data_IF_575452069988
#
_entry.id   IF_575452069988
#
_cell.length_a   1.000
_cell.length_b   1.000
_cell.length_c   1.000
_cell.angle_alpha   90.00
_cell.angle_beta   90.00
_cell.angle_gamma   90.00
#
_symmetry.space_group_name_H-M   'P 1'
#
loop_
_entity.id
_entity.type
_entity.pdbx_description
1 polymer ?
#
# COMPACT_ATOMS: atom_id res chain seq x y z
N UNK A 1 -23.16 4.61 -32.02
CA UNK A 1 -22.86 4.92 -30.70
C UNK A 1 -22.21 3.59 -29.80
N UNK A 2 -20.89 4.05 -29.77
CA UNK A 2 -20.56 3.10 -28.59
C UNK A 2 -20.70 2.83 -27.76
N UNK A 3 -21.55 1.72 -27.20
CA UNK A 3 -21.56 1.18 -26.12
C UNK A 3 -20.25 1.90 -24.94
N UNK A 4 -21.37 2.81 -23.76
CA UNK A 4 -20.71 3.66 -22.77
C UNK A 4 -19.87 2.03 -21.72
N UNK A 5 -18.21 2.50 -21.80
CA UNK A 5 -17.61 0.79 -21.09
C UNK A 5 -18.52 0.38 -19.70
N UNK A 6 -18.61 -0.27 -19.16
CA UNK A 6 -19.60 -0.95 -18.70
C UNK A 6 -18.34 -0.97 -17.31
N UNK A 7 -18.61 -0.43 -16.09
CA UNK A 7 -17.75 -0.44 -15.04
C UNK A 7 -18.06 -1.58 -14.03
N UNK A 8 -17.28 -2.53 -13.56
CA UNK A 8 -17.61 -3.73 -12.86
C UNK A 8 -16.97 -3.92 -11.56
N UNK A 9 -17.35 -3.94 -10.56
CA UNK A 9 -16.68 -4.25 -9.31
C UNK A 9 -17.22 -5.62 -8.73
N UNK A 10 -16.26 -6.63 -8.46
CA UNK A 10 -15.98 -8.08 -7.51
C UNK A 10 -15.30 -8.23 -6.85
N UNK A 11 -15.71 -8.75 -5.33
CA UNK A 11 -14.90 -8.83 -4.34
C UNK A 11 -13.74 -9.71 -4.76
N UNK A 12 -12.51 -9.67 -3.81
CA UNK A 12 -11.68 -10.13 -4.18
C UNK A 12 -11.36 -11.54 -4.27
N UNK A 13 -11.09 -12.35 -4.86
CA UNK A 13 -10.63 -13.98 -4.46
C UNK A 13 -10.23 -14.24 -3.03
N UNK A 14 -10.97 -15.17 -2.34
CA UNK A 14 -10.26 -15.42 -1.08
C UNK A 14 -10.86 -16.90 -0.87
N UNK A 15 -9.87 -17.46 -0.08
CA UNK A 15 -10.40 -18.95 -0.09
C UNK A 15 -11.71 -19.50 1.31
N UNK A 16 -11.87 -19.99 1.16
CA UNK A 16 -13.71 -20.67 1.58
C UNK A 16 -13.50 -20.46 3.12
N UNK A 17 -12.36 -20.43 3.86
CA UNK A 17 -12.06 -20.33 5.20
C UNK A 17 -11.79 -18.99 5.52
N UNK A 18 -11.80 -18.15 4.46
CA UNK A 18 -11.63 -16.70 5.03
C UNK A 18 -12.74 -15.79 5.16
N UNK A 19 -12.40 -15.53 6.60
CA UNK A 19 -13.70 -14.34 6.96
C UNK A 19 -13.41 -12.92 6.55
N UNK A 20 -12.57 -12.52 5.34
CA UNK A 20 -11.83 -11.76 4.78
C UNK A 20 -13.27 -11.02 4.60
N UNK A 21 -13.58 -9.81 4.32
CA UNK A 21 -14.88 -9.07 3.52
C UNK A 21 -15.00 -7.84 2.64
N UNK A 22 -13.41 -7.47 3.04
CA UNK A 22 -13.40 -6.06 1.73
C UNK A 22 -12.22 -6.43 1.27
N UNK A 23 -12.04 -5.94 -0.01
CA UNK A 23 -11.30 -5.83 -1.52
C UNK A 23 -11.84 -6.18 -2.56
N UNK A 24 -12.04 -5.04 -3.63
CA UNK A 24 -12.81 -5.34 -4.42
C UNK A 24 -11.70 -5.80 -5.79
N UNK A 25 -11.94 -6.27 -6.75
CA UNK A 25 -11.23 -5.76 -8.35
C UNK A 25 -12.35 -5.01 -8.99
N UNK A 26 -11.61 -3.86 -9.19
CA UNK A 26 -12.76 -2.66 -10.82
C UNK A 26 -11.99 -3.03 -12.36
N UNK A 27 -13.18 -3.61 -12.70
CA UNK A 27 -12.61 -2.88 -14.40
C UNK A 27 -13.68 -1.98 -15.22
N UNK A 28 -12.80 -1.57 -16.33
CA UNK A 28 -13.82 -1.06 -16.92
C UNK A 28 -13.43 0.60 -16.95
N UNK A 29 -12.34 1.17 -16.20
CA UNK A 29 -12.08 2.07 -15.78
C UNK A 29 -10.90 2.42 -16.09
N UNK A 30 -10.67 3.33 -16.95
CA UNK A 30 -9.40 4.14 -17.04
C UNK A 30 -8.69 5.28 -16.28
N UNK A 31 -7.76 4.91 -15.62
CA UNK A 31 -7.14 6.13 -14.59
C UNK A 31 -6.40 7.10 -15.43
N UNK A 32 -5.63 6.89 -16.51
CA UNK A 32 -5.03 7.80 -17.49
C UNK A 32 -5.85 8.85 -18.31
N UNK A 33 -7.38 8.56 -18.16
CA UNK A 33 -8.52 9.43 -19.07
C UNK A 33 -9.27 9.15 -18.09
N UNK A 34 -9.33 9.50 -16.51
CA UNK A 34 -10.19 9.67 -15.36
C UNK A 34 -11.32 10.91 -15.83
N UNK A 35 -12.82 10.33 -16.24
CA UNK A 35 -13.81 11.55 -16.36
C UNK A 35 -14.44 11.04 -14.83
N UNK A 36 -15.67 12.37 -14.66
CA UNK A 36 -16.37 12.39 -13.45
C UNK A 36 -17.02 10.95 -12.94
N UNK A 37 -18.24 10.30 -14.40
CA UNK A 37 -18.84 9.01 -14.00
C UNK A 37 -17.97 7.73 -12.81
N UNK A 38 -16.77 7.33 -14.31
CA UNK A 38 -15.98 6.18 -13.35
C UNK A 38 -15.26 6.94 -11.95
N UNK A 39 -14.72 8.37 -11.97
CA UNK A 39 -14.61 8.48 -10.65
C UNK A 39 -15.46 8.04 -9.58
N UNK A 40 -16.66 8.81 -9.77
CA UNK A 40 -17.74 8.41 -9.09
C UNK A 40 -17.71 7.36 -8.67
N UNK A 41 -17.67 6.03 -9.59
CA UNK A 41 -17.95 4.60 -8.90
C UNK A 41 -16.47 4.54 -8.37
N UNK A 42 -15.63 4.54 -8.76
CA UNK A 42 -13.74 4.04 -8.71
C UNK A 42 -14.25 4.89 -6.55
N UNK A 43 -14.85 5.75 -6.54
CA UNK A 43 -14.81 6.36 -4.48
C UNK A 43 -15.82 5.49 -4.19
N UNK A 44 -17.01 5.34 -4.80
CA UNK A 44 -17.91 4.35 -3.99
C UNK A 44 -17.55 2.84 -3.73
N UNK A 45 -16.67 2.46 -5.10
CA UNK A 45 -15.75 0.99 -4.82
C UNK A 45 -15.07 1.77 -3.76
N UNK A 46 -14.17 2.19 -3.88
CA UNK A 46 -12.99 2.19 -2.19
C UNK A 46 -13.64 2.52 -0.98
N UNK A 47 -14.60 3.40 -0.78
CA UNK A 47 -15.25 3.68 0.01
C UNK A 47 -15.92 2.04 1.03
N UNK A 48 -16.90 1.33 -0.25
CA UNK A 48 -17.62 0.47 0.29
C UNK A 48 -16.47 -0.85 0.56
N UNK A 49 -15.81 -0.82 -0.05
CA UNK A 49 -14.38 -2.24 -0.37
C UNK A 49 -13.05 -1.63 0.67
N UNK A 50 -12.83 -0.58 0.85
CA UNK A 50 -11.59 -0.37 1.51
C UNK A 50 -10.60 -0.25 0.93
N UNK A 51 -10.25 -1.50 0.17
CA UNK A 51 -9.19 -1.73 -0.62
C UNK A 51 -9.63 -1.72 -2.18
N UNK A 52 -9.21 -1.51 -3.26
CA UNK A 52 -9.80 -1.99 -4.50
C UNK A 52 -8.57 -2.00 -5.63
N UNK A 53 -8.25 -2.84 -6.46
CA UNK A 53 -7.42 -3.44 -7.32
C UNK A 53 -8.12 -2.94 -8.74
N UNK A 54 -7.38 -1.84 -9.45
CA UNK A 54 -7.96 -1.83 -10.81
C UNK A 54 -7.09 -2.47 -11.55
N UNK A 55 -7.60 -3.00 -12.33
CA UNK A 55 -7.35 -4.09 -13.54
C UNK A 55 -6.94 -3.09 -14.77
N UNK A 56 -6.22 -3.33 -15.73
CA UNK A 56 -6.15 -2.92 -16.88
C UNK A 56 -5.38 -1.54 -17.22
N UNK A 57 -4.33 -1.42 -16.43
CA UNK A 57 -3.62 0.21 -16.09
C UNK A 57 -1.88 -0.14 -16.75
N UNK A 58 -2.17 -0.76 -17.83
CA UNK A 58 -0.42 -0.99 -18.02
C UNK A 58 0.54 0.16 -18.25
N UNK A 59 -0.59 1.22 -18.81
CA UNK A 59 0.26 2.15 -19.46
C UNK A 59 0.02 3.80 -18.60
N UNK A 60 -0.22 3.69 -17.09
CA UNK A 60 -0.56 4.66 -16.30
C UNK A 60 0.67 4.92 -15.66
N UNK A 61 0.58 6.49 -16.18
CA UNK A 61 1.70 7.42 -15.41
C UNK A 61 1.33 8.16 -14.39
N UNK A 62 2.31 8.48 -13.75
CA UNK A 62 2.74 8.99 -12.92
C UNK A 62 2.07 10.34 -12.91
N UNK A 63 1.66 11.28 -13.96
CA UNK A 63 0.66 12.10 -13.85
C UNK A 63 -0.87 11.58 -13.28
N UNK A 64 -1.22 10.47 -13.54
CA UNK A 64 -2.57 10.26 -14.02
C UNK A 64 -2.50 9.59 -12.45
N UNK A 65 -1.49 8.69 -11.89
CA UNK A 65 -1.37 8.51 -10.45
C UNK A 65 -1.81 9.21 -9.27
N UNK A 66 -1.04 10.34 -9.74
CA UNK A 66 -1.16 11.89 -8.51
C UNK A 66 -2.09 12.23 -9.04
N UNK A 67 -2.91 12.86 -10.21
CA UNK A 67 -4.19 13.17 -10.83
C UNK A 67 -5.34 12.44 -9.96
N UNK A 68 -5.66 10.73 -9.80
CA UNK A 68 -6.16 10.21 -8.98
C UNK A 68 -6.28 10.55 -7.77
N UNK A 69 -5.10 10.43 -7.22
CA UNK A 69 -5.07 11.05 -5.44
C UNK A 69 -6.13 12.25 -5.11
N UNK A 70 -5.57 13.17 -5.91
CA UNK A 70 -6.08 14.29 -5.99
C UNK A 70 -7.63 14.79 -6.49
N UNK A 71 -7.84 13.88 -6.81
CA UNK A 71 -9.66 13.94 -7.07
C UNK A 71 -9.93 13.14 -5.98
N UNK A 72 -9.48 12.34 -4.73
CA UNK A 72 -9.89 11.71 -3.58
C UNK A 72 -9.46 13.45 -2.65
N UNK A 73 -8.58 13.89 -2.40
CA UNK A 73 -8.30 15.28 -2.16
C UNK A 73 -7.42 16.05 -2.75
N UNK A 74 -8.47 17.44 -2.77
CA UNK A 74 -7.72 18.53 -3.49
C UNK A 74 -6.77 19.54 -2.56
N UNK A 75 -6.35 19.37 -1.60
CA UNK A 75 -5.57 19.90 -0.55
C UNK A 75 -4.13 19.23 -1.16
N UNK A 76 -3.86 17.57 -1.18
CA UNK A 76 -3.23 17.35 -1.31
C UNK A 76 -2.18 17.47 -2.72
N UNK A 77 -1.08 17.74 -1.72
CA UNK A 77 -0.26 18.59 -2.89
C UNK A 77 1.28 18.50 -2.94
N UNK A 78 1.50 17.61 -1.94
CA UNK A 78 3.31 17.05 -1.43
C UNK A 78 3.18 15.34 -1.73
N UNK A 79 3.90 14.24 -1.50
CA UNK A 79 4.06 13.28 -0.96
C UNK A 79 3.78 13.38 0.20
N UNK A 80 3.62 12.52 1.33
CA UNK A 80 2.80 12.17 2.36
C UNK A 80 4.15 12.32 3.53
N UNK A 81 5.71 12.72 3.36
CA UNK A 81 6.12 13.14 3.88
C UNK A 81 7.12 14.27 3.89
N UNK A 82 5.82 15.48 3.70
CA UNK A 82 6.50 16.47 2.90
C UNK A 82 7.33 16.88 2.49
N UNK A 83 8.06 17.99 2.11
CA UNK A 83 9.09 18.35 0.90
C UNK A 83 10.21 17.44 0.40
N UNK A 84 10.46 16.78 1.83
CA UNK A 84 12.10 16.58 1.73
C UNK A 84 11.80 14.93 2.69
N UNK A 85 12.82 14.12 2.75
CA UNK A 85 12.47 12.75 3.49
C UNK A 85 14.21 13.14 4.02
N UNK A 86 14.38 13.58 5.43
CA UNK A 86 15.38 13.52 6.17
C UNK A 86 16.34 12.85 5.55
N UNK A 87 18.04 12.87 5.49
CA UNK A 87 18.42 10.99 4.85
C UNK A 87 18.77 10.23 6.06
N UNK A 88 18.64 10.84 7.55
CA UNK A 88 18.51 9.40 8.46
C UNK A 88 17.36 8.49 9.04
N UNK A 89 16.22 9.02 7.83
CA UNK A 89 15.14 8.32 7.41
C UNK A 89 15.48 6.77 7.40
N UNK A 90 14.79 5.63 7.07
CA UNK A 90 15.06 4.47 6.97
C UNK A 90 14.70 4.30 5.60
N UNK A 91 13.33 5.74 5.42
CA UNK A 91 12.78 5.34 3.52
C UNK A 91 13.62 6.48 2.57
N UNK A 92 14.74 7.29 3.14
CA UNK A 92 15.49 7.79 2.13
C UNK A 92 16.05 6.48 1.39
N UNK A 93 16.43 5.23 1.75
CA UNK A 93 16.83 4.46 1.46
C UNK A 93 15.68 3.66 0.05
N UNK A 94 14.62 3.22 0.96
CA UNK A 94 13.85 2.64 0.17
C UNK A 94 12.77 3.17 -1.21
N UNK A 95 13.03 4.45 -1.07
CA UNK A 95 12.20 5.58 -1.95
C UNK A 95 12.91 6.37 -3.24
N UNK A 96 12.93 6.12 -4.56
CA UNK A 96 13.52 6.93 -5.80
C UNK A 96 12.21 7.97 -6.24
N UNK A 97 12.20 9.59 -5.71
CA UNK A 97 11.70 10.51 -6.37
C UNK A 97 11.78 10.32 -8.06
N UNK A 98 10.29 10.78 -8.47
CA UNK A 98 10.37 10.64 -9.93
C UNK A 98 10.57 11.87 -10.17
N UNK A 99 11.81 12.59 -11.34
CA UNK A 99 11.94 14.02 -11.40
C UNK A 99 11.03 14.97 -11.61
N UNK A 100 10.53 14.41 -12.99
CA UNK A 100 9.14 15.09 -13.67
C UNK A 100 7.86 15.13 -13.04
N UNK A 101 7.43 14.61 -11.66
CA UNK A 101 6.40 14.21 -10.96
C UNK A 101 6.88 14.23 -9.59
N UNK A 102 6.90 14.62 -8.62
CA UNK A 102 8.05 14.61 -7.67
C UNK A 102 6.58 13.60 -6.26
N UNK A 103 6.02 14.10 -6.48
CA UNK A 103 4.60 13.23 -5.60
C UNK A 103 4.42 11.76 -5.66
N UNK A 104 5.25 11.15 -6.60
CA UNK A 104 5.12 9.86 -7.25
C UNK A 104 6.73 9.45 -6.96
N UNK A 105 6.87 8.27 -5.70
CA UNK A 105 7.83 7.82 -5.67
C UNK A 105 8.04 5.87 -6.14
N UNK A 106 9.44 5.84 -6.60
CA UNK A 106 9.44 4.47 -7.39
C UNK A 106 9.95 3.81 -5.90
N UNK A 107 9.57 2.40 -5.70
CA UNK A 107 9.92 1.83 -4.46
C UNK A 107 10.04 0.25 -5.70
N UNK A 108 11.04 -0.67 -4.82
CA UNK A 108 11.52 -2.16 -5.68
C UNK A 108 12.35 -2.77 -4.87
N UNK A 109 13.31 -3.20 -5.56
CA UNK A 109 14.60 -4.36 -5.77
C UNK A 109 15.41 -4.26 -6.53
N UNK A 110 16.32 -4.37 -6.46
CA UNK A 110 17.43 -4.46 -7.26
C UNK A 110 17.83 -3.20 -8.62
N UNK A 111 18.54 -3.50 -9.48
CA UNK A 111 19.26 -2.56 -10.81
C UNK A 111 18.12 -1.94 -11.78
N UNK A 112 17.94 -0.74 -11.61
CA UNK A 112 17.08 -0.69 -12.72
C UNK A 112 17.76 0.75 -13.36
N UNK A 113 18.13 0.48 -14.65
CA UNK A 113 18.81 1.18 -15.68
C UNK A 113 18.34 2.33 -16.13
N UNK A 114 17.05 2.89 -16.27
CA UNK A 114 16.07 3.55 -16.31
C UNK A 114 14.43 3.70 -16.34
N UNK A 115 13.97 4.11 -15.70
CA UNK A 115 12.56 4.89 -15.61
C UNK A 115 12.32 6.00 -15.45
N UNK A 116 11.33 6.31 -15.79
CA UNK A 116 10.17 7.45 -15.56
C UNK A 116 11.34 9.23 -15.45
N UNK A 117 13.04 8.98 -16.17
CA UNK A 117 13.54 9.88 -15.96
C UNK A 117 14.56 9.79 -15.04
N UNK A 118 14.49 8.81 -13.73
CA UNK A 118 15.93 7.97 -13.28
C UNK A 118 16.67 7.02 -14.31
N UNK A 119 17.59 7.32 -13.85
CA UNK A 119 18.97 6.48 -14.54
C UNK A 119 19.79 5.95 -13.77
N UNK A 120 20.40 4.52 -13.89
CA UNK A 120 21.48 3.55 -13.09
C UNK A 120 20.89 3.96 -11.62
N UNK A 121 19.80 3.74 -11.27
CA UNK A 121 19.37 3.12 -9.60
C UNK A 121 19.47 2.07 -9.37
N UNK A 122 19.45 1.99 -8.13
CA UNK A 122 19.69 0.72 -7.33
C UNK A 122 18.22 0.65 -6.57
N UNK A 123 17.42 0.35 -6.34
CA UNK A 123 16.15 0.05 -5.33
C UNK A 123 16.31 -1.13 -4.22
N UNK A 124 15.67 -0.87 -2.87
CA UNK A 124 15.84 -1.42 -2.32
C UNK A 124 14.52 -1.96 -1.53
N UNK A 125 14.60 -3.35 -1.31
CA UNK A 125 13.07 -3.42 -0.76
C UNK A 125 13.66 -3.53 0.33
N UNK A 126 12.82 -3.11 2.03
CA UNK A 126 12.18 -3.27 3.00
C UNK A 126 12.60 -4.92 3.51
N UNK A 127 13.45 -4.90 4.51
CA UNK A 127 13.41 -6.48 4.91
C UNK A 127 13.06 -6.69 6.62
N UNK A 128 12.39 -7.66 6.51
CA UNK A 128 12.19 -8.02 8.18
C UNK A 128 12.55 -7.85 9.04
N UNK A 129 14.51 -8.40 8.85
CA UNK A 129 15.38 -8.41 10.04
C UNK A 129 15.56 -7.14 10.62
N UNK A 130 15.52 -6.00 9.74
CA UNK A 130 15.84 -4.65 10.17
C UNK A 130 14.99 -4.20 11.78
N UNK A 131 14.13 -4.66 11.92
CA UNK A 131 13.15 -4.48 12.82
C UNK A 131 12.59 -5.42 14.25
N UNK A 132 12.48 -6.60 13.25
CA UNK A 132 12.20 -7.57 14.20
C UNK A 132 12.93 -8.21 15.11
N UNK A 133 12.41 -7.92 16.51
CA UNK A 133 13.72 -8.80 17.76
C UNK A 133 14.31 -10.19 17.45
N UNK A 134 12.88 -11.02 16.27
CA UNK A 134 12.93 -12.48 16.69
C UNK A 134 12.90 -12.48 15.26
N UNK A 135 13.86 -12.11 14.50
CA UNK A 135 13.64 -12.02 12.58
C UNK A 135 13.88 -14.09 12.50
N UNK A 136 13.35 -14.09 10.83
CA UNK A 136 13.25 -15.38 10.40
C UNK A 136 15.20 -15.93 10.32
N UNK A 137 15.94 -17.07 10.92
CA UNK A 137 17.02 -17.06 10.89
C UNK A 137 17.74 -16.84 9.36
N UNK A 138 19.02 -16.89 9.41
CA UNK A 138 19.63 -16.65 7.81
C UNK A 138 19.53 -17.84 6.83
N UNK A 139 19.86 -18.76 7.71
CA UNK A 139 19.45 -19.94 6.98
C UNK A 139 18.22 -20.36 6.31
N UNK A 140 16.98 -20.29 6.72
CA UNK A 140 16.18 -19.98 6.55
C UNK A 140 14.80 -18.96 5.73
N UNK A 141 15.53 -17.87 5.32
CA UNK A 141 15.29 -16.99 4.78
C UNK A 141 14.95 -16.51 3.62
N UNK A 142 15.61 -17.12 2.64
CA UNK A 142 15.57 -17.83 1.81
C UNK A 142 14.03 -18.09 1.42
N UNK A 143 13.44 -18.98 2.33
CA UNK A 143 12.12 -19.77 1.76
C UNK A 143 10.88 -19.34 2.94
N UNK A 144 11.20 -18.77 4.30
CA UNK A 144 10.76 -17.74 4.90
C UNK A 144 10.91 -16.39 4.83
N UNK A 145 9.09 -15.79 5.40
CA UNK A 145 9.54 -14.26 5.83
C UNK A 145 8.40 -13.71 6.80
N UNK A 146 8.89 -12.49 7.39
CA UNK A 146 7.82 -11.98 8.13
C UNK A 146 7.43 -11.05 7.78
N UNK A 147 6.03 -10.21 8.30
CA UNK A 147 5.33 -9.08 7.88
C UNK A 147 6.43 -8.11 7.94
N UNK A 148 6.91 -7.32 6.98
CA UNK A 148 7.88 -6.10 7.65
C UNK A 148 7.39 -5.09 8.55
N UNK A 149 6.37 -4.55 8.59
CA UNK A 149 5.87 -3.97 9.60
C UNK A 149 4.11 -3.25 9.25
N UNK A 150 3.34 -3.48 9.95
CA UNK A 150 2.02 -3.19 10.07
C UNK A 150 2.29 -1.37 10.34
N UNK A 151 1.29 -0.69 9.46
CA UNK A 151 1.19 0.80 9.53
C UNK A 151 0.26 1.30 8.47
N UNK A 152 -0.19 2.86 9.38
CA UNK A 152 -0.79 3.07 8.41
C UNK A 152 -0.62 4.51 8.05
N UNK A 153 -0.32 4.58 6.81
CA UNK A 153 0.73 5.65 5.87
C UNK A 153 0.61 7.41 6.27
N UNK A 154 1.48 7.56 6.82
CA UNK A 154 2.00 9.01 7.39
C UNK A 154 1.33 9.26 8.31
N UNK A 155 1.06 8.64 9.53
CA UNK A 155 0.46 8.95 10.66
C UNK A 155 1.68 9.53 11.96
N UNK A 156 1.67 10.99 11.13
CA UNK A 156 2.83 11.49 11.91
C UNK A 156 2.59 12.54 12.77
N UNK A 157 3.26 13.75 13.18
CA UNK A 157 3.51 14.65 13.64
C UNK A 157 3.38 15.74 13.01
N UNK A 158 2.53 16.77 13.30
CA UNK A 158 2.34 18.32 12.46
C UNK A 158 1.75 17.89 10.99
N UNK A 159 1.45 16.19 10.57
CA UNK A 159 1.12 16.40 8.59
C UNK A 159 0.14 15.41 9.17
N UNK A 160 -1.30 15.57 8.46
CA UNK A 160 -2.73 14.74 8.98
C UNK A 160 -2.59 13.45 7.73
N UNK A 161 -2.74 12.38 7.98
CA UNK A 161 -2.49 11.27 7.40
C UNK A 161 -3.34 10.99 5.89
N UNK A 162 -2.97 11.03 4.88
CA UNK A 162 -3.70 10.99 3.52
C UNK A 162 -4.86 10.26 3.62
N UNK A 163 -5.99 10.71 2.75
CA UNK A 163 -7.09 10.12 2.98
C UNK A 163 -7.32 8.85 1.80
N UNK A 164 -6.22 8.83 1.02
CA UNK A 164 -6.21 7.44 -0.23
C UNK A 164 -4.76 7.63 -0.27
N UNK A 165 -4.33 6.06 -0.24
CA UNK A 165 -2.56 5.86 -1.18
C UNK A 165 -3.11 5.16 -2.35
N UNK A 166 -2.05 5.26 -3.37
CA UNK A 166 -1.96 4.85 -4.49
C UNK A 166 -1.31 4.09 -4.93
N UNK A 167 -1.13 3.01 -4.95
CA UNK A 167 -0.18 2.11 -5.61
C UNK A 167 -0.08 1.76 -7.19
N UNK A 168 0.95 1.56 -7.77
CA UNK A 168 0.77 1.47 -9.58
C UNK A 168 1.74 -0.10 -9.67
N UNK A 169 1.29 -1.24 -9.98
CA UNK A 169 2.66 -2.31 -10.13
C UNK A 169 3.05 -1.80 -11.60
N UNK A 170 4.47 -1.51 -11.46
CA UNK A 170 5.24 -1.58 -12.84
C UNK A 170 5.85 -2.90 -13.32
N UNK A 171 6.53 -3.62 -12.52
CA UNK A 171 6.84 -4.83 -12.72
C UNK A 171 6.73 -5.63 -11.30
N UNK A 172 5.88 -6.89 -11.65
CA UNK A 172 5.35 -7.83 -10.14
C UNK A 172 6.69 -8.79 -10.75
N UNK A 173 7.68 -9.50 -9.17
CA UNK A 173 8.34 -10.36 -9.53
C UNK A 173 7.79 -11.70 -10.03
N UNK A 174 8.44 -12.61 -10.91
CA UNK A 174 8.16 -13.85 -10.90
C UNK A 174 8.46 -14.80 -10.59
N UNK A 175 8.36 -16.14 -10.67
CA UNK A 175 9.04 -17.20 -9.61
C UNK A 175 8.98 -17.84 -8.26
N UNK A 176 10.03 -17.83 -7.43
CA UNK A 176 9.89 -18.56 -6.76
C UNK A 176 8.92 -17.90 -5.59
N UNK A 177 8.38 -18.81 -4.34
CA UNK A 177 7.10 -18.15 -3.21
C UNK A 177 7.92 -18.00 -2.20
N UNK A 178 7.44 -17.55 -0.64
CA UNK A 178 8.04 -17.73 0.32
C UNK A 178 6.50 -18.19 1.45
N UNK A 179 7.17 -18.61 2.65
CA UNK A 179 6.21 -18.37 3.51
C UNK A 179 6.36 -17.62 5.01
N UNK A 180 5.27 -17.07 4.91
CA UNK A 180 5.14 -15.51 5.88
C UNK A 180 4.65 -16.53 7.33
N UNK A 181 5.60 -16.21 8.11
CA UNK A 181 5.49 -17.15 9.58
C UNK A 181 4.52 -16.07 10.58
N UNK A 182 4.02 -16.14 11.28
CA UNK A 182 3.34 -15.08 12.77
C UNK A 182 4.43 -15.18 13.62
N UNK A 183 5.00 -16.46 14.07
CA UNK A 183 6.03 -17.35 14.74
C UNK A 183 5.51 -16.37 16.50
N UNK A 184 4.22 -16.04 16.75
CA UNK A 184 3.92 -15.52 17.51
C UNK A 184 3.18 -17.01 18.59
N UNK A 185 3.52 -17.96 18.49
CA UNK A 185 3.34 -19.35 18.84
C UNK A 185 1.48 -20.38 18.06
N UNK A 186 1.30 -18.95 17.71
CA UNK A 186 -0.13 -20.16 16.58
C UNK A 186 0.19 -20.80 15.91
N UNK A 187 1.48 -20.99 14.97
CA UNK A 187 1.90 -21.90 14.20
C UNK A 187 1.34 -21.58 13.07
N UNK A 188 0.54 -20.38 12.54
CA UNK A 188 -0.03 -19.61 11.81
C UNK A 188 1.04 -19.42 10.50
N UNK A 189 0.58 -19.60 9.12
CA UNK A 189 1.54 -19.75 7.90
C UNK A 189 0.90 -19.25 6.65
N UNK A 190 1.44 -18.20 6.05
CA UNK A 190 0.72 -17.85 4.66
C UNK A 190 2.00 -18.00 3.58
N UNK A 191 1.55 -18.65 2.29
CA UNK A 191 1.81 -19.01 1.30
C UNK A 191 1.63 -17.90 0.41
N UNK A 192 3.12 -16.92 -0.09
CA UNK A 192 2.98 -15.75 -0.68
C UNK A 192 3.83 -15.72 -1.79
N UNK A 193 3.66 -14.78 -2.61
CA UNK A 193 4.29 -14.95 -4.33
C UNK A 193 5.89 -12.90 -3.33
N UNK A 194 6.74 -12.85 -3.71
CA UNK A 194 7.62 -12.17 -3.31
C UNK A 194 7.09 -10.57 -3.72
N UNK A 195 7.48 -10.24 -2.56
CA UNK A 195 6.86 -8.37 -2.80
C UNK A 195 5.30 -8.49 -2.10
N UNK A 196 4.86 -9.08 -1.89
CA UNK A 196 3.18 -9.13 -1.85
C UNK A 196 3.37 -8.20 -0.44
N UNK A 197 2.01 -7.13 -0.41
CA UNK A 197 1.57 -6.13 0.06
C UNK A 197 -0.05 -7.27 0.94
N UNK A 198 -0.17 -6.74 2.40
CA UNK A 198 -0.87 -7.42 2.77
C UNK A 198 -1.96 -6.01 3.27
N UNK A 199 -2.95 -5.88 3.80
CA UNK A 199 -3.68 -5.13 4.27
C UNK A 199 -4.75 -5.86 5.26
N UNK A 200 -5.36 -4.98 6.70
CA UNK A 200 -5.73 -5.17 7.94
C UNK A 200 -6.98 -3.67 7.83
N UNK A 201 -7.88 -4.69 7.77
CA UNK A 201 -9.25 -3.59 8.30
C UNK A 201 -9.45 -3.23 9.74
N UNK A 202 -9.22 -2.07 9.67
CA UNK A 202 -9.44 -1.34 10.90
C UNK A 202 -11.03 -1.31 11.68
N UNK A 203 -11.92 -1.86 10.32
CA UNK A 203 -13.65 -1.49 11.14
C UNK A 203 -13.66 -2.66 11.44
N UNK A 204 -13.11 -3.49 11.00
CA UNK A 204 -13.62 -5.14 11.59
C UNK A 204 -12.26 -5.31 12.72
N UNK A 205 -11.44 -4.65 12.46
CA UNK A 205 -10.54 -5.05 14.05
C UNK A 205 -11.22 -4.22 15.38
N UNK A 206 -11.98 -3.03 14.80
CA UNK A 206 -12.38 -2.65 15.53
C UNK A 206 -14.05 -3.17 16.13
N UNK A 207 -14.57 -4.21 15.36
CA UNK A 207 -15.82 -4.42 15.69
C UNK A 207 -15.76 -5.67 16.09
N UNK A 208 -14.76 -6.29 16.19
CA UNK A 208 -14.31 -7.57 17.17
C UNK A 208 -14.00 -7.02 18.63
N UNK A 209 -13.40 -5.99 18.86
CA UNK A 209 -13.19 -5.51 20.27
C UNK A 209 -14.47 -5.61 21.13
N UNK A 210 -14.46 -5.96 22.60
CA UNK A 210 -15.53 -6.14 23.29
C UNK A 210 -15.86 -4.52 23.95
N UNK A 211 -16.99 -4.43 24.03
CA UNK A 211 -17.53 -3.04 24.64
C UNK A 211 -16.82 -2.27 25.50
N UNK A 212 -16.18 -2.96 26.16
CA UNK A 212 -15.50 -2.44 27.22
C UNK A 212 -14.03 -2.00 26.75
N UNK A 213 -13.48 -2.54 25.92
CA UNK A 213 -12.48 -2.23 24.80
C UNK A 213 -12.61 -1.29 23.77
N UNK A 214 -13.83 -1.08 23.86
CA UNK A 214 -14.76 -0.23 22.72
C UNK A 214 -14.67 1.00 23.15
N UNK A 215 -15.20 1.29 24.48
CA UNK A 215 -14.91 2.06 25.56
C UNK A 215 -13.58 2.95 25.36
N UNK A 216 -12.11 2.28 26.00
CA UNK A 216 -11.40 2.17 25.92
C UNK A 216 -10.85 3.27 25.02
N UNK A 217 -11.23 2.46 23.55
CA UNK A 217 -10.44 2.73 22.66
C UNK A 217 -10.72 4.35 22.24
N UNK A 218 -11.78 4.60 22.18
CA UNK A 218 -12.82 5.55 22.13
C UNK A 218 -12.46 6.69 23.06
N UNK A 219 -11.73 6.45 24.35
CA UNK A 219 -11.76 7.64 25.12
C UNK A 219 -9.79 7.57 25.30
N UNK A 220 -9.11 7.16 24.60
CA UNK A 220 -7.97 7.10 24.44
C UNK A 220 -7.42 8.06 23.31
N UNK A 221 -6.14 8.72 23.84
CA UNK A 221 -4.89 9.59 22.62
C UNK A 221 -4.08 8.91 21.97
N UNK A 222 -3.76 8.95 21.31
CA UNK A 222 -2.01 8.09 20.65
C UNK A 222 -1.28 10.10 20.15
N UNK A 223 -0.07 10.05 20.76
CA UNK A 223 0.98 10.69 20.19
C UNK A 223 1.72 9.98 19.52
N UNK A 224 1.74 10.49 17.90
CA UNK A 224 2.66 9.84 17.27
C UNK A 224 4.39 10.45 17.57
N UNK A 225 4.95 9.70 17.42
CA UNK A 225 6.25 10.63 17.60
C UNK A 225 6.97 11.52 16.57
N UNK A 226 7.36 12.44 16.80
CA UNK A 226 7.92 14.08 15.96
C UNK A 226 8.73 12.96 14.74
N UNK A 227 8.96 12.05 15.01
CA UNK A 227 10.27 11.07 13.54
C UNK A 227 10.28 10.39 14.12
N UNK A 228 8.90 9.25 13.26
CA UNK A 228 8.60 7.94 13.30
C UNK A 228 9.58 6.85 12.67
N UNK A 229 10.03 7.65 11.78
CA UNK A 229 11.06 6.82 10.67
C UNK A 229 12.40 7.50 10.39
N UNK A 230 13.04 7.48 12.07
CA UNK A 230 14.48 7.94 11.65
C UNK A 230 14.90 7.41 13.06
#
# INVERSE_FOLDING_TARGET
MGSLPEFSVKPLPKSSISDVDFGAEVTGVSVENLTDDPFAFLRTALYTHNVVLIKGQKNLSPKAQYELTRRFDPAANTYSHGKSIDKRSILHADLKTIPHQPQVQVIGSGFVKSYEGLEDITLVHPHHRKFHHDPIPEEEDHDYTHFYRWHIDSAMYELDPPRVTSLAAVQVPQGRRQICRYDDGSGEELDVPLGTTAFISGYRMYDLLSEEDKEFVRTSEVEYGAHPYI
#
